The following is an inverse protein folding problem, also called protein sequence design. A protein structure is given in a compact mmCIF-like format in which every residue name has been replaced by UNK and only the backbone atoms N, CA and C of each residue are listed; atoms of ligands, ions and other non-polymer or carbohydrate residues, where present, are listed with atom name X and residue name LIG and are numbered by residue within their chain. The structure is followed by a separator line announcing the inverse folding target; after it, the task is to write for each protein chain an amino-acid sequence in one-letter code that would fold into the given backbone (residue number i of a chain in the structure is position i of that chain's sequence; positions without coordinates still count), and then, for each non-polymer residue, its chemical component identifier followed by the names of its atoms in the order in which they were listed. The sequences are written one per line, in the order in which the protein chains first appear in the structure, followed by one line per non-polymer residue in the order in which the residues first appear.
data_IF_981323442091
#
_entry.id   IF_981323442091
#
_cell.length_a   1.000
_cell.length_b   1.000
_cell.length_c   1.000
_cell.angle_alpha   90.00
_cell.angle_beta   90.00
_cell.angle_gamma   90.00
#
_symmetry.space_group_name_H-M   'P 1'
#
loop_
_entity.id
_entity.type
_entity.pdbx_description
1 polymer ?
#
# COMPACT_ATOMS: atom_id res chain seq x y z
N UNK A 1 -10.17 -8.29 15.72
CA UNK A 1 -9.51 -6.88 16.11
C UNK A 1 -9.06 -7.82 17.89
N UNK A 2 -7.87 -7.38 17.73
CA UNK A 2 -6.51 -7.89 18.96
C UNK A 2 -7.28 -6.71 19.86
N UNK A 3 -7.74 -7.57 21.58
CA UNK A 3 -8.13 -6.85 22.18
C UNK A 3 -7.06 -5.69 23.33
N UNK A 4 -6.43 -6.05 22.95
CA UNK A 4 -5.15 -5.13 23.84
C UNK A 4 -4.75 -4.47 22.81
N UNK A 5 -4.87 -4.32 21.83
CA UNK A 5 -4.42 -3.25 21.27
C UNK A 5 -5.27 -2.44 20.11
N UNK A 6 -6.57 -2.91 20.00
CA UNK A 6 -7.59 -2.58 18.56
C UNK A 6 -6.97 -2.29 17.18
N UNK A 7 -5.91 -3.05 17.16
CA UNK A 7 -5.20 -3.59 15.60
C UNK A 7 -6.21 -4.54 15.25
N UNK A 8 -6.59 -4.81 13.90
CA UNK A 8 -6.96 -5.96 13.35
C UNK A 8 -5.60 -6.66 12.64
N UNK A 9 -6.30 -8.72 13.16
CA UNK A 9 -5.34 -9.44 12.36
C UNK A 9 -6.25 -9.91 11.93
N UNK A 10 -5.19 -10.94 10.81
CA UNK A 10 -6.07 -12.27 9.84
C UNK A 10 -5.28 -13.03 9.30
N UNK A 11 -5.72 -14.16 9.53
CA UNK A 11 -4.76 -15.20 8.51
C UNK A 11 -4.03 -16.39 9.57
N UNK A 12 -3.29 -16.96 8.84
CA UNK A 12 -2.18 -18.15 9.11
C UNK A 12 -1.22 -18.34 8.26
N UNK A 13 -0.48 -18.86 8.80
CA UNK A 13 0.63 -19.22 7.81
C UNK A 13 0.49 -20.08 6.34
N UNK A 14 -0.70 -20.85 6.03
CA UNK A 14 -1.49 -21.34 4.93
C UNK A 14 -3.02 -20.33 4.38
N UNK A 15 -2.60 -18.78 4.90
CA UNK A 15 -3.61 -17.96 4.10
C UNK A 15 -2.99 -17.05 3.58
N UNK A 16 -3.54 -16.10 2.51
CA UNK A 16 -3.57 -14.94 1.91
C UNK A 16 -4.88 -14.46 1.59
N UNK A 17 -4.74 -13.11 3.18
CA UNK A 17 -5.80 -12.35 3.02
C UNK A 17 -5.60 -10.71 2.98
N UNK A 18 -4.88 -10.25 2.07
CA UNK A 18 -4.40 -9.47 1.68
C UNK A 18 -3.99 -9.69 0.37
N UNK A 19 -4.02 -8.03 -0.48
CA UNK A 19 -3.75 -7.91 -2.29
C UNK A 19 -2.60 -8.90 -3.01
N UNK A 20 -1.39 -9.05 -1.71
CA UNK A 20 0.04 -9.79 -1.82
C UNK A 20 -0.40 -10.96 -1.60
N UNK A 21 -1.54 -11.81 -2.44
CA UNK A 21 -2.10 -13.16 -2.59
C UNK A 21 -1.68 -14.33 -3.23
N UNK A 22 -0.21 -14.07 -3.76
CA UNK A 22 0.18 -15.10 -4.65
C UNK A 22 0.41 -16.63 -3.88
N UNK A 23 -0.42 -17.63 -4.24
CA UNK A 23 0.38 -19.04 -3.56
C UNK A 23 -0.38 -20.13 -4.76
N UNK A 24 0.54 -21.57 -4.53
CA UNK A 24 0.73 -22.41 -5.63
C UNK A 24 0.74 -23.91 -4.29
N UNK A 25 0.31 -24.59 -4.82
CA UNK A 25 0.51 -26.08 -4.54
C UNK A 25 1.06 -25.94 -2.59
N UNK A 26 -0.23 -25.13 -2.67
CA UNK A 26 0.06 -24.94 -0.73
C UNK A 26 1.15 -23.50 0.08
N UNK A 27 2.29 -23.43 -0.80
CA UNK A 27 3.18 -22.46 -0.87
C UNK A 27 2.48 -20.77 -0.85
N UNK A 28 2.50 -20.07 0.10
CA UNK A 28 2.33 -18.71 0.22
C UNK A 28 3.56 -18.07 -0.12
N UNK A 29 3.56 -17.26 -1.04
CA UNK A 29 4.72 -16.97 -1.67
C UNK A 29 4.83 -15.61 -1.14
N UNK A 30 4.30 -14.67 -0.60
CA UNK A 30 4.65 -13.47 0.32
C UNK A 30 3.27 -13.37 1.88
N UNK A 31 4.27 -13.93 2.40
CA UNK A 31 3.22 -14.42 3.65
C UNK A 31 3.35 -13.33 4.72
N UNK A 32 1.84 -12.57 4.86
CA UNK A 32 1.43 -11.18 6.11
C UNK A 32 0.14 -11.84 6.65
N UNK A 33 -0.25 -13.08 6.63
CA UNK A 33 -0.90 -13.03 8.12
C UNK A 33 -0.36 -12.35 9.56
N UNK A 34 -1.47 -12.27 10.21
CA UNK A 34 -0.92 -10.87 11.01
C UNK A 34 -1.96 -9.72 11.61
N UNK A 35 -1.14 -8.05 11.55
CA UNK A 35 -1.37 -7.34 11.56
C UNK A 35 -0.67 -6.72 10.27
N UNK A 36 -0.79 -6.42 9.35
CA UNK A 36 -0.78 -6.15 8.04
C UNK A 36 -0.93 -4.82 8.08
N UNK A 37 -0.17 -3.35 7.48
CA UNK A 37 -0.09 -2.31 7.96
C UNK A 37 -1.29 -1.64 7.19
N UNK A 38 -1.63 -1.33 5.79
CA UNK A 38 -2.21 -0.96 5.09
C UNK A 38 -3.72 -1.87 5.42
N UNK A 39 -4.13 -2.70 6.26
CA UNK A 39 -5.36 -3.10 6.30
C UNK A 39 -5.84 -2.46 7.76
N UNK A 40 -4.40 -2.15 8.99
CA UNK A 40 -4.91 -1.22 9.94
C UNK A 40 -4.96 0.01 9.72
N UNK A 41 -4.49 1.07 8.39
CA UNK A 41 -4.30 1.75 8.30
C UNK A 41 -6.42 2.40 7.50
N UNK A 42 -6.40 0.94 6.95
CA UNK A 42 -7.99 1.13 6.40
C UNK A 42 -8.65 1.34 7.57
N UNK A 43 -8.62 0.18 8.93
CA UNK A 43 -9.51 0.12 9.38
C UNK A 43 -9.76 1.63 10.29
N UNK A 44 -8.52 2.38 10.82
CA UNK A 44 -8.04 3.59 11.43
C UNK A 44 -9.27 4.24 10.39
N UNK A 45 -8.92 4.61 9.16
CA UNK A 45 -9.97 5.41 8.55
C UNK A 45 -11.30 4.73 8.59
N UNK A 46 -11.77 3.60 8.68
CA UNK A 46 -13.05 3.31 8.78
C UNK A 46 -13.58 3.73 9.50
N UNK A 47 -13.00 3.42 10.86
CA UNK A 47 -13.44 4.43 12.26
C UNK A 47 -13.80 5.39 12.04
N UNK A 48 -13.04 6.56 11.63
CA UNK A 48 -13.20 7.76 11.83
C UNK A 48 -13.98 8.20 10.57
N UNK A 49 -14.13 7.54 9.34
CA UNK A 49 -14.95 8.03 8.27
C UNK A 49 -16.75 7.63 8.76
N UNK A 50 -16.89 7.03 9.44
CA UNK A 50 -18.05 5.64 9.88
C UNK A 50 -18.60 6.85 10.63
N UNK A 51 -17.52 7.35 11.99
CA UNK A 51 -18.24 8.29 12.89
C UNK A 51 -18.50 10.13 12.33
N UNK A 52 -17.67 10.08 11.41
CA UNK A 52 -18.27 10.92 10.81
C UNK A 52 -19.45 11.40 10.33
N UNK A 53 -19.78 9.98 8.92
CA UNK A 53 -20.88 9.32 8.41
C UNK A 53 -21.60 9.63 9.43
N UNK A 54 -22.08 9.35 10.32
CA UNK A 54 -23.18 8.91 11.17
C UNK A 54 -23.48 10.24 11.50
N UNK A 55 -22.33 11.29 12.23
CA UNK A 55 -22.62 12.71 13.13
C UNK A 55 -23.67 13.74 11.02
N UNK A 56 -23.20 13.56 10.13
CA UNK A 56 -23.36 13.94 9.44
C UNK A 56 -24.71 13.73 8.53
N UNK A 57 -25.04 12.93 9.35
CA UNK A 57 -26.99 11.98 8.88
C UNK A 57 -27.67 12.33 10.34
N UNK A 58 -27.02 12.91 11.16
CA UNK A 58 -27.76 13.02 12.24
C UNK A 58 -28.13 11.51 12.98
N UNK A 59 -27.69 10.61 12.93
CA UNK A 59 -27.37 9.24 13.46
C UNK A 59 -27.15 9.31 14.97
N UNK A 60 -26.72 7.67 15.63
CA UNK A 60 -26.63 7.14 16.89
C UNK A 60 -25.16 8.20 17.26
N UNK A 61 -24.98 9.78 18.19
CA UNK A 61 -23.99 10.37 18.49
C UNK A 61 -22.94 9.80 19.50
N UNK A 62 -23.87 8.74 20.66
CA UNK A 62 -22.99 8.02 21.11
C UNK A 62 -22.02 7.07 20.91
N UNK A 63 -22.56 6.49 19.73
CA UNK A 63 -21.94 5.30 18.98
C UNK A 63 -20.86 5.56 18.01
N UNK A 64 -20.85 7.16 17.33
CA UNK A 64 -19.71 7.85 16.37
C UNK A 64 -18.69 8.08 17.71
N UNK A 65 -19.13 8.71 18.96
CA UNK A 65 -17.76 8.83 20.00
C UNK A 65 -17.28 7.45 20.30
N UNK A 66 -18.32 6.41 20.65
CA UNK A 66 -17.34 5.28 21.18
C UNK A 66 -16.47 4.67 19.99
N UNK A 67 -17.08 5.06 18.45
CA UNK A 67 -16.06 4.72 16.76
C UNK A 67 -14.79 5.84 17.02
N UNK A 68 -14.77 7.03 17.53
CA UNK A 68 -13.23 7.72 17.75
C UNK A 68 -12.80 7.46 18.46
N UNK A 69 -13.68 7.04 19.96
CA UNK A 69 -12.60 6.77 20.49
C UNK A 69 -11.63 4.98 20.57
N UNK A 70 -12.24 4.47 19.66
CA UNK A 70 -12.01 3.23 19.61
C UNK A 70 -10.45 3.52 18.12
N UNK A 71 -10.84 4.47 17.65
CA UNK A 71 -9.52 4.93 16.35
C UNK A 71 -8.71 5.68 17.13
N UNK A 72 -8.61 6.48 18.43
CA UNK A 72 -8.02 6.88 19.07
C UNK A 72 -7.18 5.92 19.77
N UNK A 73 -7.62 5.07 20.15
CA UNK A 73 -6.59 3.66 20.73
C UNK A 73 -5.92 2.93 19.54
N UNK A 74 -6.84 2.74 18.51
CA UNK A 74 -5.72 2.27 17.07
C UNK A 74 -4.79 2.90 16.53
N UNK A 75 -4.97 4.54 16.59
CA UNK A 75 -4.13 5.31 16.10
C UNK A 75 -2.53 5.32 17.14
N UNK A 76 -2.67 5.09 18.72
CA UNK A 76 -1.45 4.61 19.36
C UNK A 76 -0.87 3.97 19.30
N UNK A 77 -1.80 2.26 19.38
CA UNK A 77 -1.09 1.34 19.16
C UNK A 77 -0.49 1.08 17.41
N UNK A 78 -0.79 1.91 16.41
CA UNK A 78 -0.19 1.63 15.35
C UNK A 78 0.57 2.53 15.15
N UNK A 79 0.76 3.76 15.85
CA UNK A 79 2.80 4.45 15.77
C UNK A 79 3.64 3.40 16.95
N UNK A 80 3.13 2.84 17.59
CA UNK A 80 3.65 2.13 18.39
C UNK A 80 4.33 0.87 17.45
N UNK A 81 3.56 0.48 16.93
CA UNK A 81 4.22 -1.03 16.64
C UNK A 81 4.35 -1.03 15.05
N UNK A 82 4.55 0.05 13.99
CA UNK A 82 4.64 0.15 12.68
C UNK A 82 5.60 1.34 12.57
N UNK A 83 5.94 2.08 13.14
CA UNK A 83 6.99 3.32 12.88
C UNK A 83 8.58 2.35 13.87
N UNK A 84 9.64 3.13 12.49
CA UNK A 84 10.49 3.03 12.46
C UNK A 84 11.10 1.46 11.62
N UNK A 85 10.32 1.23 10.81
CA UNK A 85 10.25 -0.07 9.87
C UNK A 85 11.76 0.35 9.04
N UNK A 86 12.08 -0.72 8.36
CA UNK A 86 13.19 -0.77 7.28
C UNK A 86 13.39 0.65 6.08
N UNK A 87 14.32 1.21 6.12
CA UNK A 87 14.44 2.30 5.63
C UNK A 87 14.42 3.79 6.08
N UNK A 88 13.85 3.64 7.49
CA UNK A 88 12.97 4.84 8.09
C UNK A 88 11.51 4.99 7.54
N UNK A 89 10.62 3.94 6.96
CA UNK A 89 9.63 3.99 6.86
C UNK A 89 8.96 2.96 7.80
N UNK A 90 7.52 2.24 7.35
CA UNK A 90 6.57 1.55 8.16
C UNK A 90 7.27 0.21 8.24
N UNK A 91 6.75 -0.80 9.21
CA UNK A 91 7.15 -2.14 9.21
C UNK A 91 6.03 -2.48 8.56
N UNK A 92 6.26 -3.37 7.53
CA UNK A 92 4.83 -4.08 6.65
C UNK A 92 4.12 -4.91 7.33
N UNK A 93 4.25 -5.66 8.37
CA UNK A 93 3.22 -6.42 9.09
C UNK A 93 4.23 -7.29 9.97
N UNK A 94 3.27 -7.25 11.18
CA UNK A 94 3.78 -8.02 12.57
C UNK A 94 3.23 -9.37 12.41
N UNK A 95 3.54 -10.43 12.40
CA UNK A 95 3.77 -11.39 12.28
C UNK A 95 3.66 -12.33 13.84
N UNK A 96 2.24 -13.35 14.04
CA UNK A 96 2.62 -13.68 15.39
C UNK A 96 4.14 -14.45 15.60
N UNK A 97 4.66 -14.71 17.01
CA UNK A 97 6.06 -14.71 16.97
C UNK A 97 5.93 -16.54 17.84
N UNK A 98 4.91 -17.11 17.55
CA UNK A 98 4.49 -18.47 18.12
C UNK A 98 4.52 -18.48 19.71
N UNK A 99 4.91 -17.12 20.42
CA UNK A 99 5.09 -17.52 22.19
C UNK A 99 3.63 -16.55 22.78
N UNK A 100 2.90 -15.80 21.54
CA UNK A 100 1.86 -15.21 21.90
C UNK A 100 1.71 -13.68 22.05
N UNK A 101 3.04 -13.18 20.73
CA UNK A 101 3.38 -11.86 20.80
C UNK A 101 3.23 -11.62 19.37
N UNK A 102 4.11 -10.21 18.76
CA UNK A 102 4.15 -10.20 17.22
C UNK A 102 6.13 -9.78 16.90
N UNK A 103 6.08 -10.51 16.07
CA UNK A 103 7.39 -9.96 15.00
C UNK A 103 7.39 -9.12 14.04
N UNK A 104 7.82 -8.03 13.72
CA UNK A 104 8.06 -7.12 12.80
C UNK A 104 8.69 -8.31 11.41
N UNK A 105 8.04 -7.98 10.87
CA UNK A 105 8.70 -8.36 9.17
C UNK A 105 9.97 -6.66 8.58
N UNK A 106 11.45 -7.86 7.90
CA UNK A 106 12.28 -6.77 7.58
C UNK A 106 11.72 -6.49 6.14
N UNK A 107 10.98 -6.40 5.28
CA UNK A 107 10.63 -6.40 4.15
C UNK A 107 9.91 -4.56 4.24
N UNK A 108 10.26 -4.27 2.91
CA UNK A 108 10.15 -2.18 2.74
C UNK A 108 9.05 -2.82 1.85
N UNK A 109 7.76 -2.64 1.38
CA UNK A 109 7.08 -2.51 0.73
C UNK A 109 5.89 -1.32 0.50
N UNK A 110 5.40 -1.09 -0.35
CA UNK A 110 4.42 -0.11 -0.83
C UNK A 110 3.50 -0.02 0.25
N UNK A 111 2.85 -0.91 0.74
CA UNK A 111 1.35 -0.93 2.09
C UNK A 111 1.62 0.11 2.45
N UNK A 112 2.58 0.45 3.55
CA UNK A 112 2.75 1.86 3.78
C UNK A 112 1.85 3.05 3.61
N UNK A 113 2.13 2.96 1.96
CA UNK A 113 1.50 4.40 1.24
C UNK A 113 0.05 4.71 2.02
N UNK A 114 -1.04 3.24 2.02
CA UNK A 114 -1.80 3.77 2.58
C UNK A 114 -2.33 4.22 3.97
N UNK A 115 -1.32 4.27 4.80
CA UNK A 115 -1.15 5.31 6.27
C UNK A 115 -1.38 6.80 6.00
N UNK A 116 -0.78 6.98 4.75
CA UNK A 116 -0.62 8.54 4.02
C UNK A 116 -1.82 9.04 3.34
N UNK A 117 -2.24 7.88 2.39
CA UNK A 117 -2.77 8.25 0.82
C UNK A 117 -4.34 8.28 1.51
N UNK A 118 -5.13 7.93 2.68
CA UNK A 118 -6.33 7.62 3.18
C UNK A 118 -6.92 8.90 3.30
N UNK A 119 -8.00 9.19 3.42
CA UNK A 119 -8.63 10.65 3.98
C UNK A 119 -8.52 10.91 5.47
N UNK A 120 -8.01 9.89 6.29
CA UNK A 120 -7.57 10.19 7.97
C UNK A 120 -6.60 8.86 8.03
N UNK A 121 -5.52 9.75 8.28
CA UNK A 121 -4.16 8.96 8.57
C UNK A 121 -3.83 8.67 10.11
N UNK A 122 -3.58 7.87 10.39
CA UNK A 122 -3.03 7.54 11.81
C UNK A 122 -1.82 8.47 12.08
N UNK A 123 -1.13 8.35 11.18
CA UNK A 123 0.51 9.06 11.27
C UNK A 123 0.41 10.95 11.43
N UNK A 124 1.39 11.28 12.04
CA UNK A 124 1.21 12.68 12.15
C UNK A 124 2.39 13.19 10.60
N UNK A 125 2.36 14.50 10.45
CA UNK A 125 2.71 14.90 9.07
C UNK A 125 4.70 14.73 9.01
N UNK A 126 5.34 14.39 9.99
CA UNK A 126 6.59 14.13 9.48
C UNK A 126 7.05 12.54 9.39
N UNK A 127 5.81 11.53 10.26
CA UNK A 127 5.89 10.41 9.69
C UNK A 127 5.15 10.21 8.27
N UNK A 128 4.35 10.81 7.92
CA UNK A 128 3.87 10.88 6.30
C UNK A 128 4.98 11.20 5.56
N UNK A 129 5.34 12.58 5.63
CA UNK A 129 7.11 12.44 4.61
C UNK A 129 7.41 11.97 4.53
N UNK A 130 8.12 11.05 5.82
CA UNK A 130 9.05 9.85 5.68
C UNK A 130 8.95 8.70 5.15
N UNK A 131 7.33 8.29 4.92
CA UNK A 131 6.67 7.15 4.39
C UNK A 131 7.41 7.54 2.47
N UNK A 132 6.85 8.93 2.17
CA UNK A 132 6.50 8.96 1.05
C UNK A 132 7.65 9.16 0.04
N UNK A 133 8.69 9.97 0.98
CA UNK A 133 9.95 9.80 0.38
C UNK A 133 10.90 8.77 0.69
N UNK A 134 10.44 7.54 1.56
CA UNK A 134 11.32 5.84 1.29
C UNK A 134 10.72 5.64 0.12
N UNK A 135 9.97 5.69 0.18
CA UNK A 135 8.36 4.94 -1.12
C UNK A 135 8.83 5.78 -1.90
N UNK A 136 9.39 6.89 -2.53
CA UNK A 136 10.04 7.29 -3.40
C UNK A 136 11.15 7.05 -3.91
N UNK A 137 12.01 6.75 -3.12
CA UNK A 137 13.15 6.62 -3.34
C UNK A 137 13.57 5.19 -3.55
N UNK A 138 12.84 4.08 -2.51
CA UNK A 138 13.48 2.69 -3.10
C UNK A 138 12.23 1.78 -3.76
N UNK A 139 10.88 2.71 -4.27
CA UNK A 139 10.36 1.76 -4.40
C UNK A 139 9.44 2.61 -5.93
N UNK A 140 9.62 3.82 -6.19
CA UNK A 140 9.19 4.52 -7.53
C UNK A 140 9.82 4.00 -8.63
N UNK A 141 9.05 4.08 -9.57
CA UNK A 141 9.45 3.36 -10.85
C UNK A 141 8.59 4.08 -11.59
N UNK A 142 9.26 4.68 -13.35
CA UNK A 142 8.11 5.16 -14.44
C UNK A 142 7.00 4.31 -14.55
N UNK A 143 6.87 3.04 -14.07
CA UNK A 143 5.78 1.90 -14.53
C UNK A 143 4.60 1.39 -13.43
N UNK A 144 5.21 2.49 -12.19
CA UNK A 144 4.20 2.13 -10.67
C UNK A 144 5.39 2.18 -9.85
N UNK A 145 5.06 1.10 -8.90
CA UNK A 145 5.80 0.47 -7.46
C UNK A 145 6.43 -0.68 -7.52
N UNK A 146 7.64 -0.87 -7.13
CA UNK A 146 8.01 -2.30 -6.67
C UNK A 146 7.34 -2.52 -5.78
N UNK A 147 7.34 -4.03 -5.34
CA UNK A 147 6.48 -4.72 -4.73
C UNK A 147 7.54 -5.26 -3.20
N UNK A 148 8.60 -5.08 -3.50
CA UNK A 148 9.74 -5.06 -2.46
C UNK A 148 11.22 -4.15 -3.03
N UNK A 149 11.61 -3.69 -1.94
CA UNK A 149 12.91 -2.75 -1.81
C UNK A 149 14.05 -3.75 -2.50
N UNK A 150 14.85 -3.05 -3.75
CA UNK A 150 15.34 -4.41 -4.53
C UNK A 150 17.00 -4.45 -3.22
N UNK A 151 17.33 -4.17 -2.37
CA UNK A 151 17.90 -4.79 -1.04
C UNK A 151 17.77 -5.97 -0.30
N UNK A 152 16.52 -6.24 -0.59
CA UNK A 152 15.97 -7.18 0.33
C UNK A 152 16.55 -8.49 -0.13
N UNK A 153 16.51 -9.61 0.25
CA UNK A 153 17.03 -10.73 -0.32
C UNK A 153 16.38 -11.45 -0.77
N UNK A 154 14.92 -11.17 -1.07
CA UNK A 154 14.13 -12.05 -1.50
C UNK A 154 13.42 -11.37 -2.73
N UNK A 155 14.44 -10.27 -3.00
CA UNK A 155 14.08 -9.46 -4.24
C UNK A 155 13.85 -10.09 -5.50
N UNK A 156 13.31 -10.30 -6.53
CA UNK A 156 13.05 -10.79 -7.78
C UNK A 156 12.81 -9.91 -8.50
N UNK A 157 13.28 -9.58 -9.50
CA UNK A 157 13.13 -8.16 -10.49
C UNK A 157 11.80 -8.45 -11.60
N UNK A 158 12.24 -9.75 -12.08
CA UNK A 158 11.48 -10.28 -13.41
C UNK A 158 10.45 -10.68 -13.41
N UNK A 159 9.64 -11.27 -14.07
CA UNK A 159 7.90 -11.68 -13.83
C UNK A 159 8.37 -13.05 -14.93
N UNK A 160 9.42 -13.43 -14.86
CA UNK A 160 9.84 -15.09 -16.18
C UNK A 160 10.10 -16.17 -15.53
N UNK A 161 10.25 -17.41 -16.12
CA UNK A 161 10.07 -18.43 -16.13
C UNK A 161 9.73 -19.34 -15.78
N UNK A 162 9.04 -20.56 -15.31
CA UNK A 162 8.23 -21.18 -14.75
C UNK A 162 6.61 -20.58 -13.75
N UNK A 163 5.94 -21.04 -13.34
CA UNK A 163 4.96 -20.66 -12.78
C UNK A 163 5.43 -20.35 -11.28
N UNK A 164 6.08 -21.58 -10.57
CA UNK A 164 6.77 -21.49 -9.68
C UNK A 164 7.52 -19.60 -9.18
N UNK A 165 8.16 -19.50 -10.01
CA UNK A 165 9.43 -18.42 -10.18
C UNK A 165 8.36 -17.58 -10.76
N UNK A 166 7.05 -17.23 -11.30
CA UNK A 166 6.37 -16.22 -11.92
C UNK A 166 5.42 -15.57 -10.37
N UNK A 167 5.19 -16.73 -9.45
CA UNK A 167 4.59 -16.64 -8.36
C UNK A 167 5.19 -15.81 -7.08
N UNK A 168 6.84 -16.36 -7.39
CA UNK A 168 8.04 -15.73 -6.49
C UNK A 168 7.59 -14.54 -6.87
N UNK A 169 8.18 -14.05 -7.88
CA UNK A 169 7.93 -12.40 -8.48
C UNK A 169 7.24 -11.37 -8.03
N UNK A 170 5.94 -12.40 -8.07
CA UNK A 170 4.66 -11.42 -8.31
C UNK A 170 4.08 -10.38 -7.45
N UNK A 171 5.26 -10.78 -6.08
CA UNK A 171 4.55 -9.39 -5.19
C UNK A 171 5.67 -9.38 -4.28
N UNK A 172 7.10 -9.75 -4.85
CA UNK A 172 8.94 -9.64 -4.25
C UNK A 172 9.57 -8.94 -4.85
N UNK A 173 8.84 -7.66 -5.81
CA UNK A 173 10.03 -6.90 -6.47
C UNK A 173 9.33 -6.36 -7.95
N UNK A 174 8.49 -7.51 -8.68
CA UNK A 174 7.67 -6.59 -9.61
C UNK A 174 6.80 -5.26 -9.10
N UNK A 175 6.79 -4.70 -10.38
CA UNK A 175 6.07 -3.46 -10.32
C UNK A 175 4.46 -3.45 -11.22
N UNK A 176 3.74 -2.99 -9.88
CA UNK A 176 2.40 -2.85 -10.31
C UNK A 176 2.09 -1.29 -10.11
N UNK A 177 1.26 -1.19 -11.96
CA UNK A 177 1.11 0.25 -11.92
C UNK A 177 0.17 0.89 -10.88
N UNK A 178 -1.02 0.01 -10.48
CA UNK A 178 -2.19 0.36 -9.90
C UNK A 178 -1.42 1.73 -8.57
N UNK A 179 -0.60 0.70 -7.60
CA UNK A 179 -0.06 1.71 -6.52
C UNK A 179 0.49 3.01 -6.87
N UNK A 180 0.44 3.39 -8.42
CA UNK A 180 1.20 5.03 -8.16
C UNK A 180 -0.28 5.69 -7.78
N UNK A 181 -1.33 4.79 -7.92
CA UNK A 181 -2.38 5.84 -6.96
C UNK A 181 -2.25 6.64 -5.76
N UNK A 182 -1.88 5.52 -4.94
CA UNK A 182 -1.88 5.50 -3.83
C UNK A 182 -0.22 6.38 -3.46
N UNK A 183 0.62 6.61 -4.38
CA UNK A 183 1.38 6.58 -4.23
C UNK A 183 1.90 8.45 -4.24
N UNK A 184 1.06 8.80 -5.72
CA UNK A 184 0.83 9.67 -5.58
C UNK A 184 -0.19 11.11 -4.52
N UNK A 185 -1.10 10.51 -4.27
CA UNK A 185 -2.51 10.56 -3.57
C UNK A 185 -1.42 11.07 -2.00
N UNK A 186 -0.70 9.93 -1.77
CA UNK A 186 0.39 10.36 -0.43
C UNK A 186 1.33 11.63 -0.61
N UNK A 187 1.69 11.65 -1.73
CA UNK A 187 2.66 12.73 -2.04
C UNK A 187 2.05 13.72 -1.77
N UNK A 188 0.34 14.27 -2.41
CA UNK A 188 -0.54 15.32 -2.82
C UNK A 188 -1.07 15.58 -1.22
N UNK A 189 -1.29 14.72 -0.03
CA UNK A 189 -1.68 14.77 1.26
C UNK A 189 -0.32 15.37 1.77
N UNK A 190 0.62 14.67 1.76
CA UNK A 190 1.68 14.68 2.47
C UNK A 190 2.47 16.18 2.11
N UNK A 191 2.03 16.65 1.08
CA UNK A 191 2.15 18.18 0.25
C UNK A 191 1.28 18.78 0.89
N UNK A 192 0.21 18.38 1.74
CA UNK A 192 -1.25 19.45 1.45
C UNK A 192 -1.80 20.03 0.19
N UNK A 193 -1.87 19.52 -0.70
CA UNK A 193 -2.21 19.63 -2.09
C UNK A 193 -1.94 20.79 -2.41
N UNK A 194 -0.67 21.20 -2.29
CA UNK A 194 0.11 22.57 -3.38
C UNK A 194 0.58 22.24 -3.97
N UNK A 195 0.96 23.81 -4.91
CA UNK A 195 1.39 23.36 -6.37
C UNK A 195 2.57 22.60 -7.19
N UNK A 196 3.17 22.10 -5.64
CA UNK A 196 4.57 21.35 -5.62
C UNK A 196 4.07 19.74 -5.93
N UNK A 197 3.28 19.43 -5.06
CA UNK A 197 2.75 18.09 -4.56
C UNK A 197 1.93 17.68 -5.87
N UNK A 198 1.33 18.40 -6.78
CA UNK A 198 0.37 18.39 -7.58
C UNK A 198 1.24 18.35 -8.82
N UNK A 199 2.23 18.87 -8.88
CA UNK A 199 3.44 18.76 -10.31
C UNK A 199 3.74 18.12 -9.58
N UNK A 200 4.52 17.13 -9.07
CA UNK A 200 4.88 15.84 -9.04
C UNK A 200 4.40 14.62 -8.75
N UNK A 201 2.80 14.68 -8.53
CA UNK A 201 1.86 13.71 -8.63
C UNK A 201 1.04 13.71 -10.01
N UNK A 202 1.51 14.27 -11.19
CA UNK A 202 1.34 14.79 -12.63
C UNK A 202 2.38 14.03 -12.84
N UNK A 203 3.74 14.15 -13.06
CA UNK A 203 4.89 13.69 -13.30
C UNK A 203 4.64 12.13 -13.59
N UNK A 204 3.81 11.31 -12.16
CA UNK A 204 4.34 10.07 -11.63
C UNK A 204 3.03 9.22 -12.19
N UNK A 205 2.06 9.98 -13.12
CA UNK A 205 1.17 9.72 -13.78
C UNK A 205 1.45 9.40 -15.31
N UNK A 206 2.36 10.41 -15.72
CA UNK A 206 2.74 10.91 -16.59
C UNK A 206 3.19 9.27 -17.56
N UNK A 207 4.28 8.68 -17.33
CA UNK A 207 5.22 7.34 -18.03
C UNK A 207 4.00 6.61 -17.95
N UNK A 208 3.13 6.32 -17.15
CA UNK A 208 1.73 5.28 -17.58
C UNK A 208 0.88 6.07 -18.85
N UNK A 209 0.28 6.84 -18.85
CA UNK A 209 -0.29 7.61 -20.07
C UNK A 209 0.30 7.81 -21.22
N UNK A 210 1.76 7.59 -21.25
CA UNK A 210 2.30 7.49 -22.35
C UNK A 210 2.60 5.53 -22.68
N UNK A 211 2.64 5.43 -22.12
CA UNK A 211 2.72 3.39 -22.37
C UNK A 211 1.01 2.85 -23.04
N UNK A 212 0.38 3.94 -23.02
CA UNK A 212 -1.26 3.73 -22.97
C UNK A 212 -1.46 3.88 -24.77
N UNK A 213 -0.33 4.47 -25.47
CA UNK A 213 -0.01 5.05 -26.81
C UNK A 213 0.72 3.06 -27.67
N UNK A 214 1.02 2.47 -26.74
CA UNK A 214 2.40 0.90 -27.17
C UNK A 214 1.48 0.17 -26.42
N UNK A 215 1.81 -1.09 -26.53
CA UNK A 215 1.19 -2.12 -25.63
C UNK A 215 -0.23 -3.16 -26.30
N UNK A 216 -0.81 -2.81 -24.54
CA UNK A 216 -2.69 -2.51 -25.19
C UNK A 216 -2.95 -1.41 -25.36
N UNK A 217 -3.46 -1.12 -26.38
CA UNK A 217 -4.07 0.63 -26.62
C UNK A 217 -5.11 0.93 -25.99
N UNK A 218 -4.58 1.96 -25.27
CA UNK A 218 -5.97 2.78 -24.32
C UNK A 218 -5.90 1.79 -22.92
N UNK A 219 -4.96 1.11 -22.61
CA UNK A 219 -4.89 0.11 -21.27
C UNK A 219 -3.92 0.18 -20.79
N UNK A 220 -3.45 -0.19 -19.28
CA UNK A 220 -2.41 -0.38 -18.04
C UNK A 220 -2.48 -1.94 -18.12
N UNK A 221 -0.87 -2.65 -18.47
CA UNK A 221 -0.79 -3.83 -17.75
C UNK A 221 -0.58 -3.94 -16.09
N UNK A 222 -1.17 -5.12 -15.85
CA UNK A 222 -1.08 -5.48 -14.42
C UNK A 222 0.05 -5.63 -13.64
N UNK A 223 1.35 -6.03 -14.01
CA UNK A 223 2.52 -5.97 -13.84
C UNK A 223 3.41 -5.49 -14.84
N UNK A 224 4.59 -4.98 -14.61
CA UNK A 224 5.84 -5.14 -14.84
C UNK A 224 7.20 -5.27 -14.16
N UNK A 225 8.46 -5.51 -15.07
CA UNK A 225 9.62 -6.07 -14.24
C UNK A 225 10.10 -4.91 -13.26
N UNK A 226 10.54 -5.27 -11.95
CA UNK A 226 11.42 -4.15 -11.04
C UNK A 226 12.86 -3.64 -11.17
N UNK A 227 13.46 -4.43 -12.56
CA UNK A 227 13.96 -3.78 -13.09
C UNK A 227 14.31 -4.03 -14.99
N UNK A 228 15.32 -2.84 -15.02
CA UNK A 228 15.13 -3.22 -16.92
C UNK A 228 15.71 -4.45 -17.77
N UNK A 229 14.96 -4.65 -18.67
CA UNK A 229 14.04 -3.81 -19.50
C UNK A 229 12.80 -3.90 -18.84
N UNK A 230 12.30 -3.08 -18.29
CA UNK A 230 10.53 -3.07 -17.65
C UNK A 230 9.94 -3.56 -18.22
N UNK A 231 9.81 -5.07 -18.90
CA UNK A 231 8.66 -5.54 -19.63
C UNK A 231 7.27 -5.87 -18.86
N UNK A 232 6.51 -5.01 -19.95
CA UNK A 232 4.84 -5.01 -19.32
C UNK A 232 4.82 -6.95 -19.36
N UNK A 233 3.75 -7.39 -18.36
CA UNK A 233 3.63 -8.46 -18.07
C UNK A 233 2.28 -8.70 -16.99
N UNK A 234 1.78 -10.00 -17.04
CA UNK A 234 0.45 -10.33 -16.33
C UNK A 234 -0.37 -9.59 -17.36
N UNK A 235 -1.68 -9.32 -17.05
CA UNK A 235 -3.00 -9.07 -17.65
C UNK A 235 -2.54 -8.03 -18.33
N UNK A 236 -2.46 -7.95 -19.85
CA UNK A 236 -2.35 -6.84 -20.57
C UNK A 236 -3.04 -5.64 -20.03
N UNK A 237 -4.20 -5.54 -19.66
CA UNK A 237 -5.66 -4.97 -19.10
C UNK A 237 -6.11 -4.93 -17.93
N UNK A 238 -5.34 -4.33 -17.28
CA UNK A 238 -5.89 -4.47 -15.40
C UNK A 238 -6.55 -3.32 -15.05
N UNK A 239 -8.15 -3.61 -15.23
CA UNK A 239 -9.33 -2.10 -14.95
C UNK A 239 -8.56 -1.36 -13.29
N UNK A 240 -7.40 -1.61 -12.32
CA UNK A 240 -7.68 -0.71 -11.33
C UNK A 240 -6.14 0.29 -11.76
N UNK A 241 -5.22 -0.28 -12.17
CA UNK A 241 -4.18 0.11 -12.75
C UNK A 241 -4.85 1.61 -13.92
N UNK A 242 -5.82 1.37 -14.74
CA UNK A 242 -6.35 2.42 -15.39
C UNK A 242 -7.34 3.43 -14.17
N UNK A 243 -7.73 2.51 -13.28
CA UNK A 243 -8.62 3.80 -12.63
C UNK A 243 -7.77 4.73 -11.82
N UNK A 244 -6.64 4.39 -11.28
CA UNK A 244 -6.18 4.87 -10.16
C UNK A 244 -5.15 6.16 -11.24
N UNK A 245 -4.85 5.80 -12.88
CA UNK A 245 -4.38 7.14 -13.77
C UNK A 245 -5.46 8.06 -13.73
N UNK A 246 -6.90 7.61 -13.69
CA UNK A 246 -7.97 8.16 -14.00
C UNK A 246 -8.05 9.42 -12.55
N UNK A 247 -8.43 8.45 -11.39
CA UNK A 247 -8.81 9.01 -10.47
C UNK A 247 -7.53 9.85 -9.86
N UNK A 248 -6.50 10.06 -9.91
CA UNK A 248 -5.04 11.28 -9.60
C UNK A 248 -5.32 12.42 -10.99
N UNK A 249 -5.53 11.82 -12.03
CA UNK A 249 -5.88 12.82 -13.19
C UNK A 249 -6.99 13.90 -13.01
N UNK A 250 -8.17 13.53 -11.84
CA UNK A 250 -9.05 14.16 -11.77
C UNK A 250 -8.24 15.28 -10.45
N UNK A 251 -8.18 14.32 -9.39
CA UNK A 251 -7.99 14.98 -7.85
C UNK A 251 -6.25 16.04 -8.66
N UNK A 252 -5.45 16.25 -9.40
CA UNK A 252 -4.77 16.65 -9.54
C UNK A 252 -4.99 17.73 -10.63
N UNK A 253 -6.44 17.92 -10.74
CA UNK A 253 -6.51 19.42 -11.96
C UNK A 253 -7.43 20.35 -10.75
N UNK A 254 -7.44 19.73 -9.82
CA UNK A 254 -8.31 21.60 -9.24
C UNK A 254 -7.22 21.83 -7.99
#
# INVERSE_FOLDING_TARGET
MDEADGLVFAGDDTTQLTWMDAKRDGKVFTPRHGKAVEINALWFNALRSTAEAMRAVGADAERADELDAMADRVRASFNSAFLDGPGGGLIDCLRPDGNGGWEATDELRPNQLFAVSLPHSPLDDDAKRRVVEVCERELLTPMGMRTLSRDHRRYRAHFTGDMMSRDDAYHNGTVWPWLIGPMAEATLRAGGFDDESKRKARAMIRPLIETMTSGCLGQICEVSDGDEPRLEQGCVAQAWSVAEVLRIGVLVRG
#
